data_IF_445229272164
#
_entry.id   IF_445229272164
#
_cell.length_a   1.000
_cell.length_b   1.000
_cell.length_c   1.000
_cell.angle_alpha   90.00
_cell.angle_beta   90.00
_cell.angle_gamma   90.00
#
_symmetry.space_group_name_H-M   'P 1'
#
loop_
_entity.id
_entity.type
_entity.pdbx_description
1 polymer ?
#
# COMPACT_ATOMS: atom_id res chain seq x y z
N UNK A 1 58.62 -35.63 18.15
CA UNK A 1 57.46 -36.26 17.15
C UNK A 1 56.45 -34.09 17.22
N UNK A 2 57.39 -33.64 17.91
CA UNK A 2 56.02 -32.58 18.37
C UNK A 2 55.71 -31.31 17.07
N UNK A 3 56.57 -31.39 16.51
CA UNK A 3 56.17 -30.03 14.84
C UNK A 3 55.34 -30.51 13.87
N UNK A 4 54.72 -32.01 13.69
CA UNK A 4 54.12 -32.30 12.55
C UNK A 4 52.64 -32.04 13.23
N UNK A 5 52.10 -31.62 14.54
CA UNK A 5 50.97 -31.30 14.75
C UNK A 5 50.51 -29.89 15.35
N UNK A 6 51.77 -29.15 15.26
CA UNK A 6 51.23 -27.63 15.03
C UNK A 6 51.17 -27.39 13.64
N UNK A 7 51.76 -28.20 12.49
CA UNK A 7 51.64 -27.83 11.34
C UNK A 7 50.08 -27.96 10.69
N UNK A 8 49.51 -29.06 11.23
CA UNK A 8 48.00 -29.83 10.94
C UNK A 8 46.87 -28.30 11.56
N UNK A 9 47.15 -28.24 13.17
CA UNK A 9 46.46 -27.04 13.62
C UNK A 9 46.05 -26.02 13.04
N UNK A 10 47.46 -25.40 12.50
CA UNK A 10 47.63 -24.26 11.58
C UNK A 10 47.13 -23.78 9.90
N UNK A 11 47.11 -25.07 9.23
CA UNK A 11 46.44 -25.40 8.39
C UNK A 11 44.68 -25.67 8.46
N UNK A 12 44.26 -25.84 9.01
CA UNK A 12 42.87 -26.33 9.81
C UNK A 12 41.97 -25.27 10.22
N UNK A 13 42.96 -24.07 11.16
CA UNK A 13 42.55 -22.88 11.21
C UNK A 13 42.45 -22.11 10.02
N UNK A 14 42.99 -22.55 8.65
CA UNK A 14 42.36 -21.52 7.54
C UNK A 14 40.69 -21.57 6.95
N UNK A 15 40.35 -22.84 7.27
CA UNK A 15 39.07 -23.33 6.58
C UNK A 15 37.95 -23.34 7.54
N UNK A 16 38.28 -23.01 9.02
CA UNK A 16 37.30 -22.83 10.02
C UNK A 16 36.39 -21.54 9.81
N UNK A 17 35.42 -22.00 9.30
CA UNK A 17 34.17 -21.24 8.97
C UNK A 17 32.75 -21.56 10.28
N UNK A 18 32.33 -20.20 10.61
CA UNK A 18 31.44 -20.13 11.49
C UNK A 18 30.50 -20.45 10.94
N UNK A 19 29.08 -21.83 11.49
CA UNK A 19 28.04 -21.98 10.72
C UNK A 19 27.22 -20.83 10.57
N UNK A 20 27.40 -19.21 10.55
CA UNK A 20 26.56 -18.29 10.21
C UNK A 20 27.22 -17.77 9.09
N UNK A 21 26.07 -17.61 7.94
CA UNK A 21 26.56 -17.64 6.45
C UNK A 21 26.88 -16.18 6.08
N UNK A 22 26.94 -15.38 6.96
CA UNK A 22 27.06 -13.61 6.67
C UNK A 22 28.38 -13.12 7.80
N UNK A 23 29.22 -14.37 8.62
CA UNK A 23 29.76 -13.37 9.14
C UNK A 23 31.63 -13.39 8.32
N UNK A 24 31.83 -12.16 8.15
CA UNK A 24 33.23 -12.34 8.04
C UNK A 24 34.56 -12.72 9.20
N UNK A 25 35.47 -13.47 8.56
CA UNK A 25 36.42 -14.21 9.94
C UNK A 25 37.70 -13.23 10.38
N UNK A 26 37.39 -12.98 11.45
CA UNK A 26 38.46 -11.74 11.96
C UNK A 26 38.97 -12.62 13.24
N UNK A 27 40.72 -12.76 12.72
CA UNK A 27 41.47 -13.09 13.58
C UNK A 27 42.79 -13.94 12.82
N UNK A 28 43.56 -12.57 12.50
CA UNK A 28 44.85 -12.88 11.75
C UNK A 28 45.36 -14.29 12.08
N UNK A 29 45.28 -14.37 13.59
CA UNK A 29 46.41 -15.66 14.55
C UNK A 29 44.85 -15.95 15.54
N UNK A 30 45.60 -17.69 15.48
CA UNK A 30 44.30 -18.63 16.12
C UNK A 30 44.80 -18.28 17.56
N UNK A 31 45.80 -17.44 18.17
CA UNK A 31 45.68 -17.21 19.61
C UNK A 31 44.19 -16.11 20.01
N UNK A 32 44.53 -14.76 19.02
CA UNK A 32 43.79 -13.82 19.73
C UNK A 32 42.41 -14.18 19.20
N UNK A 33 41.57 -15.17 18.32
CA UNK A 33 41.06 -15.79 18.77
C UNK A 33 39.89 -17.04 19.39
N UNK A 34 40.92 -17.23 19.97
CA UNK A 34 40.88 -18.13 21.26
C UNK A 34 40.12 -16.93 22.48
N UNK A 35 41.13 -15.78 22.58
CA UNK A 35 41.24 -14.66 23.71
C UNK A 35 40.06 -14.35 23.23
N UNK A 36 39.22 -13.85 21.76
CA UNK A 36 37.98 -12.88 21.76
C UNK A 36 36.98 -13.84 22.30
N UNK A 37 37.22 -15.24 21.89
CA UNK A 37 35.86 -16.48 22.04
C UNK A 37 35.62 -16.22 24.27
N UNK A 38 36.27 -15.98 24.93
CA UNK A 38 36.44 -16.21 26.32
C UNK A 38 36.00 -14.94 26.73
N UNK A 39 36.86 -13.61 26.05
CA UNK A 39 36.62 -12.14 26.79
C UNK A 39 35.53 -11.55 26.07
N UNK A 40 34.79 -11.59 25.22
CA UNK A 40 33.68 -11.43 24.80
C UNK A 40 32.12 -11.39 25.10
N UNK A 41 31.12 -10.65 25.47
CA UNK A 41 30.14 -10.69 26.08
C UNK A 41 29.05 -11.92 25.12
N UNK A 42 29.67 -11.80 23.71
CA UNK A 42 28.73 -12.58 22.86
C UNK A 42 29.82 -12.71 21.61
N UNK A 43 30.54 -14.52 21.56
CA UNK A 43 31.35 -14.65 21.24
C UNK A 43 31.07 -14.96 19.34
N UNK A 44 29.64 -14.99 19.35
CA UNK A 44 28.99 -14.95 17.62
C UNK A 44 29.08 -13.98 17.02
N UNK A 45 29.22 -12.17 17.72
CA UNK A 45 29.46 -11.37 17.06
C UNK A 45 30.51 -10.93 16.02
N UNK A 46 30.49 -10.34 15.03
CA UNK A 46 31.53 -9.94 13.97
C UNK A 46 31.88 -8.35 14.67
N UNK A 47 32.84 -8.41 14.06
CA UNK A 47 33.67 -6.78 14.26
C UNK A 47 33.08 -6.01 13.31
N UNK A 48 32.75 -6.25 12.33
CA UNK A 48 32.26 -5.50 11.29
C UNK A 48 33.50 -5.08 10.28
N UNK A 49 34.39 -5.59 10.34
CA UNK A 49 35.00 -5.60 9.26
C UNK A 49 35.06 -6.14 7.72
N UNK A 50 34.79 -5.62 6.57
CA UNK A 50 34.55 -6.42 5.24
C UNK A 50 36.13 -7.16 5.29
N UNK A 51 36.14 -8.35 4.77
CA UNK A 51 37.38 -8.43 4.39
C UNK A 51 37.62 -8.09 2.81
N UNK A 52 39.10 -7.40 2.84
CA UNK A 52 38.90 -6.42 1.58
C UNK A 52 38.81 -7.04 -0.28
N UNK A 53 39.10 -8.51 0.03
CA UNK A 53 39.20 -9.44 -1.60
C UNK A 53 37.99 -9.85 -1.60
N UNK A 54 36.82 -9.84 -0.65
CA UNK A 54 35.28 -10.20 -0.82
C UNK A 54 34.56 -9.10 -1.02
N UNK A 55 34.63 -8.01 -0.31
CA UNK A 55 33.69 -7.29 -0.60
C UNK A 55 34.27 -6.11 -1.71
N UNK A 56 33.37 -5.73 -2.42
CA UNK A 56 33.64 -4.70 -3.84
C UNK A 56 34.39 -5.29 -4.36
N UNK A 57 34.68 -6.29 -4.38
CA UNK A 57 35.21 -7.28 -5.58
C UNK A 57 34.53 -7.96 -6.58
N UNK A 58 34.60 -8.27 -7.72
CA UNK A 58 34.94 -7.23 -8.57
C UNK A 58 34.85 -5.81 -8.42
N UNK A 59 35.67 -4.55 -8.95
CA UNK A 59 34.98 -3.51 -8.42
C UNK A 59 34.05 -2.93 -9.44
N UNK A 60 33.47 -2.30 -9.00
CA UNK A 60 32.19 -2.04 -10.02
C UNK A 60 32.52 -1.66 -11.49
N UNK A 61 33.80 -0.81 -11.85
CA UNK A 61 33.46 -0.76 -13.12
C UNK A 61 34.41 -1.37 -14.30
N UNK A 62 34.78 -2.94 -13.59
CA UNK A 62 35.47 -4.21 -13.90
C UNK A 62 34.88 -5.48 -13.45
N UNK A 63 33.28 -5.38 -13.19
CA UNK A 63 32.37 -6.63 -13.45
C UNK A 63 32.59 -7.17 -14.62
N UNK A 64 33.02 -8.47 -14.96
CA UNK A 64 33.03 -9.43 -16.43
C UNK A 64 30.96 -9.35 -16.63
N UNK A 65 30.04 -8.88 -15.91
CA UNK A 65 28.58 -8.78 -16.36
C UNK A 65 28.30 -8.27 -17.27
N UNK A 66 27.61 -7.88 -18.14
CA UNK A 66 26.99 -6.80 -18.91
C UNK A 66 25.94 -6.63 -18.71
N UNK A 67 25.34 -5.15 -18.13
CA UNK A 67 24.39 -4.83 -17.49
C UNK A 67 23.49 -4.93 -18.93
N UNK A 68 22.00 -5.39 -18.81
CA UNK A 68 21.38 -5.02 -20.06
C UNK A 68 20.23 -4.96 -19.07
N UNK A 69 19.42 -3.77 -19.24
CA UNK A 69 17.59 -3.24 -18.93
C UNK A 69 16.90 -4.37 -19.42
N UNK A 70 16.41 -5.02 -18.13
CA UNK A 70 14.76 -6.04 -18.98
C UNK A 70 14.27 -5.09 -19.51
N UNK A 71 13.71 -5.71 -20.77
CA UNK A 71 12.83 -5.17 -21.38
C UNK A 71 11.54 -5.40 -20.81
N UNK A 72 10.76 -3.77 -20.85
CA UNK A 72 9.42 -4.11 -20.09
C UNK A 72 8.41 -4.23 -21.73
N UNK A 73 7.08 -3.98 -21.48
CA UNK A 73 6.25 -4.15 -22.45
C UNK A 73 6.31 -3.02 -23.26
N UNK A 74 6.77 -1.84 -22.43
CA UNK A 74 6.95 -0.62 -23.26
C UNK A 74 8.38 -0.48 -24.19
N UNK A 75 9.17 -1.62 -24.24
CA UNK A 75 10.53 -1.60 -25.06
C UNK A 75 10.09 -2.16 -26.30
N UNK A 76 8.58 -2.63 -26.56
CA UNK A 76 8.31 -3.33 -28.04
C UNK A 76 8.54 -2.30 -28.96
N UNK A 77 9.12 -2.31 -30.12
CA UNK A 77 9.25 -1.50 -31.13
C UNK A 77 7.94 -1.53 -32.39
N UNK A 78 7.55 -2.49 -31.84
CA UNK A 78 5.88 -2.76 -32.88
C UNK A 78 4.89 -2.48 -32.01
N UNK A 79 3.55 -2.38 -32.12
CA UNK A 79 2.35 -1.73 -31.37
C UNK A 79 1.98 -1.14 -30.25
N UNK A 80 3.26 -0.27 -30.24
CA UNK A 80 4.13 0.38 -28.49
C UNK A 80 3.55 2.11 -28.80
N UNK A 81 2.29 2.00 -29.26
CA UNK A 81 1.81 3.70 -29.58
C UNK A 81 2.27 4.42 -28.41
N UNK A 82 2.46 5.41 -28.49
CA UNK A 82 2.54 6.26 -27.08
C UNK A 82 1.42 6.65 -26.07
N UNK A 83 0.17 7.45 -26.62
CA UNK A 83 -1.12 7.52 -26.54
C UNK A 83 -1.60 6.57 -25.63
N UNK A 84 -1.33 5.22 -26.20
CA UNK A 84 -2.04 4.26 -25.75
C UNK A 84 -1.29 4.11 -23.80
N UNK A 85 -0.06 4.27 -23.39
CA UNK A 85 0.89 3.94 -22.71
C UNK A 85 0.55 5.33 -21.58
N UNK A 86 0.36 6.38 -22.49
CA UNK A 86 0.40 7.95 -21.81
C UNK A 86 -0.31 8.17 -20.68
N UNK A 87 -0.05 7.15 -19.47
CA UNK A 87 -0.98 7.66 -18.23
C UNK A 87 -0.95 8.94 -17.33
N UNK A 88 0.08 10.14 -17.90
CA UNK A 88 0.21 11.51 -17.61
C UNK A 88 -0.72 11.70 -17.94
N UNK A 89 -1.39 11.91 -19.58
CA UNK A 89 -2.22 12.44 -20.01
C UNK A 89 -4.10 11.94 -19.14
N UNK A 90 -4.14 10.44 -19.53
CA UNK A 90 -5.19 9.77 -18.63
C UNK A 90 -5.40 9.76 -17.33
N UNK A 91 -5.18 11.45 -16.35
CA UNK A 91 -5.53 11.42 -15.15
C UNK A 91 -7.13 11.42 -14.98
N UNK A 92 -7.43 10.56 -13.89
CA UNK A 92 -8.94 11.05 -13.52
C UNK A 92 -9.38 11.95 -13.16
N UNK A 93 -10.80 13.04 -13.91
CA UNK A 93 -10.78 14.65 -13.48
C UNK A 93 -11.51 14.32 -11.97
N UNK A 94 -11.28 15.24 -11.81
CA UNK A 94 -11.70 15.83 -10.44
C UNK A 94 -13.11 16.23 -10.47
N UNK A 95 -14.42 15.74 -10.30
CA UNK A 95 -15.70 15.93 -10.11
C UNK A 95 -15.73 16.59 -8.93
N UNK A 96 -16.28 18.18 -9.27
CA UNK A 96 -16.74 18.86 -7.88
C UNK A 96 -18.44 19.60 -7.57
N UNK A 97 -18.98 18.39 -6.56
CA UNK A 97 -20.31 18.18 -6.66
C UNK A 97 -20.58 19.10 -5.68
N UNK A 98 -21.54 20.12 -6.22
CA UNK A 98 -22.53 21.48 -5.75
C UNK A 98 -23.73 20.99 -5.21
N UNK A 99 -24.10 21.79 -4.30
CA UNK A 99 -25.46 21.89 -3.47
C UNK A 99 -26.56 21.78 -4.61
N UNK A 100 -26.42 22.73 -5.97
CA UNK A 100 -27.25 22.28 -7.07
C UNK A 100 -27.00 21.21 -7.40
N UNK A 101 -25.76 21.31 -8.02
CA UNK A 101 -26.19 19.75 -8.22
C UNK A 101 -26.54 18.52 -7.64
N UNK A 102 -26.68 18.56 -6.60
CA UNK A 102 -27.31 17.29 -5.31
C UNK A 102 -28.72 17.54 -5.68
N UNK A 103 -29.53 18.90 -5.26
CA UNK A 103 -30.66 19.35 -5.77
C UNK A 103 -31.58 18.74 -6.95
N UNK A 104 -30.43 19.08 -8.08
CA UNK A 104 -31.14 18.27 -9.63
C UNK A 104 -31.05 17.04 -9.73
N UNK A 105 -29.80 16.16 -9.00
CA UNK A 105 -29.94 14.87 -8.66
C UNK A 105 -31.11 14.28 -7.48
N UNK A 106 -31.55 15.25 -7.07
CA UNK A 106 -33.06 14.54 -6.14
C UNK A 106 -33.76 14.76 -6.51
N UNK A 107 -34.16 15.80 -7.28
CA UNK A 107 -35.58 15.85 -8.57
C UNK A 107 -35.20 15.69 -9.42
N UNK A 108 -34.29 14.80 -10.10
CA UNK A 108 -34.47 13.86 -11.37
C UNK A 108 -34.80 12.25 -10.41
N UNK A 109 -35.68 11.63 -11.63
CA UNK A 109 -36.33 10.45 -11.40
C UNK A 109 -35.91 9.03 -12.38
N UNK A 110 -35.51 8.08 -11.55
CA UNK A 110 -34.33 6.85 -11.83
C UNK A 110 -35.57 6.60 -13.50
N UNK A 111 -34.58 6.28 -14.10
CA UNK A 111 -35.37 6.01 -15.54
C UNK A 111 -34.97 4.27 -15.30
N UNK A 112 -35.35 3.15 -15.90
CA UNK A 112 -35.43 1.80 -16.01
C UNK A 112 -33.82 0.97 -16.50
N UNK A 113 -33.29 2.00 -17.13
CA UNK A 113 -31.57 2.04 -16.99
C UNK A 113 -30.77 1.89 -16.13
N UNK A 114 -31.47 2.27 -14.92
CA UNK A 114 -30.69 3.35 -13.66
C UNK A 114 -30.40 4.56 -13.88
N UNK A 115 -30.16 4.88 -14.76
CA UNK A 115 -29.67 6.30 -14.80
C UNK A 115 -30.88 7.63 -14.42
N UNK A 116 -30.14 8.45 -13.78
CA UNK A 116 -31.18 9.52 -13.32
C UNK A 116 -31.54 10.99 -14.62
N UNK A 117 -32.28 11.10 -15.10
CA UNK A 117 -32.83 12.54 -15.72
C UNK A 117 -33.68 13.54 -15.14
N UNK A 118 -33.26 14.75 -15.89
CA UNK A 118 -34.03 15.61 -15.53
C UNK A 118 -35.47 15.89 -16.25
N UNK A 119 -36.46 15.93 -15.80
CA UNK A 119 -37.38 15.85 -16.98
C UNK A 119 -37.86 17.74 -17.02
N UNK A 120 -38.48 17.69 -18.63
CA UNK A 120 -38.29 19.25 -18.99
C UNK A 120 -39.40 20.06 -18.11
N UNK A 121 -39.05 21.54 -18.19
CA UNK A 121 -40.23 22.14 -17.25
C UNK A 121 -41.49 22.23 -17.72
N UNK A 122 -42.20 21.87 -18.90
CA UNK A 122 -43.58 21.66 -19.49
C UNK A 122 -44.29 20.28 -19.66
N UNK A 123 -43.47 19.59 -18.97
CA UNK A 123 -43.89 18.35 -19.05
C UNK A 123 -45.03 17.69 -17.48
N UNK A 124 -46.14 18.10 -17.29
CA UNK A 124 -46.75 17.90 -16.02
C UNK A 124 -47.13 16.50 -15.84
N UNK A 125 -47.16 15.75 -16.94
CA UNK A 125 -47.85 14.74 -16.79
C UNK A 125 -47.46 13.31 -16.18
N UNK A 126 -45.88 13.46 -15.96
CA UNK A 126 -45.15 12.36 -15.12
C UNK A 126 -45.21 13.57 -13.45
N UNK A 127 -45.74 12.94 -12.59
CA UNK A 127 -45.70 13.50 -11.16
C UNK A 127 -44.13 13.07 -10.62
N UNK A 128 -43.56 13.62 -10.77
CA UNK A 128 -42.38 13.95 -10.28
C UNK A 128 -43.12 13.89 -8.25
N UNK A 129 -42.43 12.85 -7.46
CA UNK A 129 -43.10 12.95 -6.16
C UNK A 129 -42.67 14.66 -5.30
N UNK A 130 -41.85 15.05 -5.53
CA UNK A 130 -41.05 16.44 -5.20
C UNK A 130 -41.16 17.99 -6.47
N UNK A 131 -41.61 18.61 -5.58
CA UNK A 131 -41.80 20.34 -5.97
C UNK A 131 -40.89 20.88 -6.69
N UNK A 132 -40.52 20.91 -7.70
CA UNK A 132 -39.45 21.87 -8.03
C UNK A 132 -39.19 23.36 -6.85
N UNK A 133 -38.35 23.80 -6.81
CA UNK A 133 -37.96 25.20 -6.29
C UNK A 133 -37.92 25.81 -7.69
N UNK A 134 -38.71 26.93 -6.90
CA UNK A 134 -38.63 28.48 -8.40
C UNK A 134 -37.32 28.89 -8.70
N UNK A 135 -36.43 28.85 -7.92
CA UNK A 135 -34.73 29.22 -8.24
C UNK A 135 -33.87 28.52 -7.23
N UNK A 136 -33.53 27.83 -8.38
CA UNK A 136 -32.24 26.63 -8.25
C UNK A 136 -30.65 27.61 -7.53
N UNK A 137 -30.39 28.35 -7.69
CA UNK A 137 -29.70 28.97 -7.23
C UNK A 137 -29.32 29.54 -5.74
N UNK A 138 -30.78 29.31 -5.44
CA UNK A 138 -30.95 30.05 -3.82
C UNK A 138 -29.98 29.35 -2.51
N UNK A 139 -29.39 29.26 -1.56
CA UNK A 139 -29.16 28.58 -0.42
C UNK A 139 -29.87 27.75 0.17
N UNK A 140 -31.50 28.12 -0.39
CA UNK A 140 -32.27 27.88 0.96
C UNK A 140 -33.13 26.16 -0.29
N UNK A 141 -33.00 26.03 -1.48
CA UNK A 141 -33.41 25.39 -2.17
C UNK A 141 -33.66 23.52 -2.16
N UNK A 142 -31.75 23.56 -1.41
CA UNK A 142 -31.75 22.61 -1.21
C UNK A 142 -32.12 21.83 0.35
N UNK A 143 -32.22 22.95 1.08
CA UNK A 143 -32.99 22.26 2.33
C UNK A 143 -34.59 22.40 1.88
N UNK A 144 -35.09 22.80 1.26
CA UNK A 144 -36.39 22.65 0.96
C UNK A 144 -36.97 21.38 0.18
N UNK A 145 -35.98 20.84 -0.98
CA UNK A 145 -35.75 19.78 -0.92
C UNK A 145 -36.08 18.64 -0.36
N UNK A 146 -34.87 18.87 0.10
CA UNK A 146 -34.34 17.90 1.51
C UNK A 146 -35.54 17.50 2.31
N UNK A 147 -36.16 18.30 2.76
CA UNK A 147 -37.71 18.84 3.33
C UNK A 147 -38.55 17.70 3.01
N UNK A 148 -38.88 18.11 1.56
CA UNK A 148 -40.19 17.50 0.84
C UNK A 148 -39.42 16.00 0.78
N UNK A 149 -38.13 15.80 0.35
CA UNK A 149 -38.19 13.85 0.41
C UNK A 149 -38.37 13.66 1.64
N UNK A 150 -38.07 14.28 2.87
CA UNK A 150 -38.12 13.64 4.37
C UNK A 150 -39.91 13.58 4.45
N UNK A 151 -40.38 14.41 4.05
CA UNK A 151 -41.88 14.54 4.38
C UNK A 151 -42.70 13.77 3.75
N UNK A 152 -42.24 12.97 1.96
CA UNK A 152 -43.03 11.71 1.08
C UNK A 152 -42.49 11.00 2.10
N UNK A 153 -43.68 10.11 3.10
CA UNK A 153 -43.34 9.23 3.29
C UNK A 153 -44.59 7.76 2.79
N UNK A 154 -44.93 8.47 1.82
CA UNK A 154 -46.17 7.26 1.03
C UNK A 154 -45.12 6.66 -0.27
N UNK A 155 -44.51 6.08 -0.64
CA UNK A 155 -44.10 5.10 -1.67
C UNK A 155 -42.86 4.31 -2.01
N UNK A 156 -42.92 2.92 -1.52
CA UNK A 156 -42.26 1.13 -1.72
C UNK A 156 -40.61 2.27 -1.83
N UNK A 157 -39.83 2.97 -1.40
CA UNK A 157 -38.56 3.30 -1.40
C UNK A 157 -38.05 3.94 -0.32
N UNK A 158 -37.94 3.57 0.74
CA UNK A 158 -37.40 4.98 2.01
C UNK A 158 -36.27 4.94 1.73
N UNK A 159 -35.79 6.22 0.49
CA UNK A 159 -34.84 6.95 0.98
C UNK A 159 -33.85 7.55 1.96
N UNK A 160 -34.76 7.32 3.38
CA UNK A 160 -34.49 8.07 4.61
C UNK A 160 -33.86 7.19 5.55
N UNK A 161 -32.99 7.56 5.75
CA UNK A 161 -32.35 6.31 7.31
C UNK A 161 -33.22 6.32 8.25
N UNK A 162 -33.39 5.25 8.08
CA UNK A 162 -34.04 4.46 9.17
C UNK A 162 -33.29 3.33 10.20
N UNK A 163 -33.72 2.81 11.22
CA UNK A 163 -33.74 1.46 11.81
C UNK A 163 -32.95 0.28 11.44
N UNK A 164 -34.16 0.09 10.04
CA UNK A 164 -33.53 -0.68 8.96
C UNK A 164 -32.71 -0.48 7.81
N UNK A 165 -32.85 0.74 7.79
CA UNK A 165 -31.92 2.15 6.54
C UNK A 165 -31.15 2.63 7.18
N UNK A 166 -29.98 2.16 7.91
CA UNK A 166 -29.11 2.61 8.19
C UNK A 166 -28.10 3.54 6.88
N UNK A 167 -27.43 4.54 7.62
CA UNK A 167 -26.05 5.41 6.44
C UNK A 167 -25.54 4.43 5.78
N UNK A 168 -24.83 4.75 4.92
CA UNK A 168 -23.78 3.89 4.17
C UNK A 168 -22.66 4.44 4.96
N UNK A 169 -21.85 3.01 5.32
CA UNK A 169 -20.74 3.01 6.08
C UNK A 169 -19.55 3.95 4.98
N UNK A 170 -18.48 4.52 5.38
CA UNK A 170 -17.23 4.98 4.70
C UNK A 170 -16.54 3.85 4.09
N UNK A 171 -16.55 4.03 2.68
CA UNK A 171 -15.87 2.50 2.14
C UNK A 171 -14.68 2.82 2.13
N UNK A 172 -13.98 2.44 3.22
CA UNK A 172 -12.80 2.52 4.40
C UNK A 172 -12.08 0.99 3.41
N UNK A 173 -11.44 0.98 2.25
CA UNK A 173 -11.01 -0.24 1.62
C UNK A 173 -9.96 -0.87 2.90
N UNK A 174 -10.18 -2.20 3.46
CA UNK A 174 -9.32 -2.62 4.43
C UNK A 174 -8.21 -2.08 4.04
N UNK A 175 -6.73 -2.19 5.04
CA UNK A 175 -5.19 -2.29 4.77
C UNK A 175 -5.07 -3.75 4.24
N UNK A 176 -4.49 -3.69 3.21
CA UNK A 176 -3.84 -5.11 2.56
C UNK A 176 -3.50 -6.34 3.39
N UNK A 177 -2.58 -5.07 4.34
CA UNK A 177 -1.62 -5.86 5.54
C UNK A 177 -2.02 -5.12 6.98
N UNK A 178 -3.14 -6.18 7.17
CA UNK A 178 -3.36 -5.73 8.61
C UNK A 178 -2.33 -6.82 9.24
N UNK A 179 -1.20 -5.73 10.18
CA UNK A 179 -0.16 -6.45 10.75
C UNK A 179 -0.83 -7.07 11.60
N UNK A 180 -0.82 -8.90 11.18
CA UNK A 180 -1.38 -10.06 12.34
C UNK A 180 -0.20 -10.43 13.22
N UNK A 181 -0.16 -10.07 14.19
CA UNK A 181 0.24 -10.86 15.34
C UNK A 181 1.11 -12.36 14.90
N UNK A 182 2.30 -12.45 15.10
CA UNK A 182 3.47 -13.57 13.91
C UNK A 182 2.76 -14.77 15.48
N UNK A 183 2.37 -16.09 14.63
CA UNK A 183 2.07 -17.06 15.96
C UNK A 183 3.16 -17.79 16.45
N UNK A 184 2.92 -17.11 17.74
CA UNK A 184 4.29 -17.25 18.69
C UNK A 184 5.11 -15.92 18.61
N UNK A 185 4.52 -14.86 18.44
CA UNK A 185 5.17 -13.62 19.18
C UNK A 185 5.29 -13.76 20.78
N UNK A 186 6.18 -12.77 21.15
CA UNK A 186 6.19 -12.82 22.54
C UNK A 186 5.31 -12.30 23.01
N UNK A 187 4.55 -12.92 24.23
CA UNK A 187 3.43 -11.95 24.76
C UNK A 187 3.89 -10.55 25.60
N UNK A 188 3.19 -9.47 24.85
CA UNK A 188 3.66 -8.34 25.06
C UNK A 188 2.52 -7.56 26.16
N UNK A 189 2.93 -6.88 26.99
CA UNK A 189 1.82 -5.82 28.05
C UNK A 189 0.89 -4.85 27.00
N UNK A 190 -0.01 -5.68 27.25
CA UNK A 190 -1.06 -4.32 26.07
C UNK A 190 -0.90 -3.06 26.20
N UNK A 191 -0.25 -2.12 27.28
CA UNK A 191 -0.11 -0.81 27.00
C UNK A 191 1.74 -0.54 26.93
N UNK A 192 2.35 -1.58 26.37
CA UNK A 192 4.16 -1.00 25.77
C UNK A 192 3.36 -0.17 24.63
N UNK A 193 4.52 1.05 24.75
CA UNK A 193 4.44 1.83 23.17
C UNK A 193 5.00 1.51 22.46
N UNK A 194 5.85 0.31 22.26
CA UNK A 194 6.45 -0.48 21.00
C UNK A 194 6.04 -1.63 20.85
N UNK A 195 5.15 -1.62 19.71
CA UNK A 195 4.98 -2.94 18.79
C UNK A 195 6.26 -3.92 18.35
N UNK A 196 6.52 -4.57 18.66
CA UNK A 196 6.92 -6.07 18.05
C UNK A 196 6.75 -6.36 16.51
#
# INVERSE_FOLDING_TARGET
MALRASRTLLNEAKNYASAHSYTYVEGRTPFWRKFRSIFSANPEISSGIPIVTENRWPHPASRPEHPRTPPSAASDPAGNLYHSRDFRRKYPQLEMITQKDLTTLLLSSPNEDGTRTLQAPEDTSNTTALTRPADLESPTAFTDVLAQVHGASDSSSATHYSTTNLPPRPPFKSPHHILKLQKGAVPHDPHAYYPA
#
